data_IF_762591944898
#
_entry.id   IF_762591944898
#
_cell.length_a   1.000
_cell.length_b   1.000
_cell.length_c   1.000
_cell.angle_alpha   90.00
_cell.angle_beta   90.00
_cell.angle_gamma   90.00
#
_symmetry.space_group_name_H-M   'P 1'
#
loop_
_entity.id
_entity.type
_entity.pdbx_description
1 polymer ?
#
# COMPACT_ATOMS: atom_id res chain seq x y z
N UNK A 1 37.81 1.83 4.30
CA UNK A 1 36.16 1.47 3.89
C UNK A 1 36.90 1.97 2.19
N UNK A 2 35.28 2.17 1.50
CA UNK A 2 35.18 2.43 0.52
C UNK A 2 33.91 3.33 0.67
N UNK A 3 33.55 4.56 -0.17
CA UNK A 3 32.37 5.62 -0.41
C UNK A 3 31.16 4.47 -1.51
N UNK A 4 30.21 3.77 -0.83
CA UNK A 4 29.37 3.04 -1.69
C UNK A 4 28.66 4.38 -3.18
N UNK A 5 29.07 5.68 -3.13
CA UNK A 5 28.25 6.58 -4.13
C UNK A 5 29.81 6.92 -5.19
N UNK A 6 30.90 7.02 -4.59
CA UNK A 6 31.84 7.25 -5.33
C UNK A 6 33.01 6.66 -5.49
N UNK A 7 33.23 5.48 -4.54
CA UNK A 7 34.00 4.37 -4.91
C UNK A 7 35.64 4.60 -4.56
N UNK A 8 35.60 5.65 -3.12
CA UNK A 8 36.76 6.22 -3.12
C UNK A 8 37.29 6.00 -1.72
N UNK A 9 38.59 5.60 -1.58
CA UNK A 9 38.98 5.14 0.07
C UNK A 9 38.80 6.32 0.42
N UNK A 10 37.87 5.91 2.00
CA UNK A 10 37.99 6.88 3.25
C UNK A 10 38.41 5.99 4.12
N UNK A 11 38.89 6.70 5.42
CA UNK A 11 39.27 6.96 6.51
C UNK A 11 37.71 6.19 7.45
N UNK A 12 37.84 4.98 8.08
CA UNK A 12 36.67 4.19 8.95
C UNK A 12 36.14 4.96 9.79
N UNK A 13 36.42 6.09 10.32
CA UNK A 13 35.19 7.04 11.57
C UNK A 13 34.57 7.82 11.16
N UNK A 14 35.12 8.41 9.31
CA UNK A 14 34.32 9.61 8.60
C UNK A 14 33.02 9.56 8.57
N UNK A 15 32.29 9.91 9.28
CA UNK A 15 30.99 10.62 9.22
C UNK A 15 30.26 10.88 7.77
N UNK A 16 31.10 11.72 7.21
CA UNK A 16 31.00 12.29 5.83
C UNK A 16 31.87 11.63 4.52
N UNK A 17 31.97 11.56 3.65
CA UNK A 17 32.80 11.76 2.35
C UNK A 17 33.16 12.84 2.25
N UNK A 18 35.02 12.73 2.35
CA UNK A 18 35.72 14.09 1.62
C UNK A 18 35.18 14.60 0.12
N UNK A 19 34.96 14.02 -0.36
CA UNK A 19 34.74 13.52 -1.82
C UNK A 19 33.36 14.17 -2.17
N UNK A 20 32.63 13.51 -1.80
CA UNK A 20 31.49 13.33 -2.48
C UNK A 20 30.46 14.12 -1.43
N UNK A 21 30.67 14.16 -0.29
CA UNK A 21 29.69 14.73 0.44
C UNK A 21 28.74 13.70 1.27
N UNK A 22 28.14 12.46 0.90
CA UNK A 22 27.48 11.25 1.37
C UNK A 22 28.02 11.27 3.10
N UNK A 23 26.97 11.25 3.41
CA UNK A 23 26.81 10.84 4.95
C UNK A 23 27.30 9.46 5.03
N UNK A 24 27.90 8.82 5.75
CA UNK A 24 28.35 7.34 5.92
C UNK A 24 27.63 6.76 7.50
N UNK A 25 27.21 7.29 7.96
CA UNK A 25 26.50 6.89 9.18
C UNK A 25 25.49 5.84 9.33
N UNK A 26 25.61 4.40 10.28
CA UNK A 26 24.66 3.41 9.96
C UNK A 26 23.30 3.34 10.32
N UNK A 27 23.27 4.86 11.04
CA UNK A 27 22.09 5.86 11.09
C UNK A 27 21.59 5.96 9.55
N UNK A 28 21.87 6.04 8.79
CA UNK A 28 21.23 6.55 7.78
C UNK A 28 20.83 5.33 6.49
N UNK A 29 21.39 4.26 6.93
CA UNK A 29 20.90 2.79 5.98
C UNK A 29 19.61 2.44 7.02
N UNK A 30 19.65 2.94 8.42
CA UNK A 30 18.28 2.35 9.10
C UNK A 30 17.41 3.36 8.77
N UNK A 31 17.10 4.44 8.54
CA UNK A 31 16.66 4.98 7.94
C UNK A 31 15.67 4.85 6.48
N UNK A 32 16.49 4.53 5.92
CA UNK A 32 16.49 4.56 4.67
C UNK A 32 15.33 2.82 4.19
N UNK A 33 15.80 1.84 4.80
CA UNK A 33 14.79 0.75 4.98
C UNK A 33 13.18 1.23 5.52
N UNK A 34 13.56 1.52 6.82
CA UNK A 34 12.02 2.19 7.59
C UNK A 34 11.27 3.18 6.43
N UNK A 35 12.12 4.22 5.70
CA UNK A 35 10.91 5.12 4.71
C UNK A 35 10.60 3.91 3.39
N UNK A 36 11.68 3.05 2.71
CA UNK A 36 11.26 2.14 1.82
C UNK A 36 10.24 1.47 2.71
N UNK A 37 10.16 0.81 3.49
CA UNK A 37 9.35 -0.22 4.00
C UNK A 37 7.44 0.68 4.04
N UNK A 38 7.78 2.19 4.50
CA UNK A 38 6.36 2.68 5.16
C UNK A 38 5.75 3.27 3.41
N UNK A 39 6.97 3.62 2.91
CA UNK A 39 6.53 3.65 1.20
C UNK A 39 5.90 2.37 0.84
N UNK A 40 6.26 1.01 1.04
CA UNK A 40 5.50 -0.23 0.81
C UNK A 40 4.24 -0.13 0.86
N UNK A 41 4.17 0.37 2.31
CA UNK A 41 2.50 -0.21 3.01
C UNK A 41 1.62 1.29 2.89
N UNK A 42 2.03 2.27 2.39
CA UNK A 42 1.84 3.38 1.48
C UNK A 42 0.70 2.99 0.01
N UNK A 43 1.75 2.38 -0.66
CA UNK A 43 1.26 1.51 -1.91
C UNK A 43 0.55 0.36 -2.03
N UNK A 44 0.31 -0.29 -1.16
CA UNK A 44 -0.35 -1.26 -0.86
C UNK A 44 -2.03 -0.69 -0.38
N UNK A 45 -1.75 0.39 0.43
CA UNK A 45 -2.96 0.81 0.79
C UNK A 45 -3.62 1.76 -0.13
N UNK A 46 -2.96 2.20 -0.87
CA UNK A 46 -3.43 2.81 -2.45
C UNK A 46 -4.17 1.80 -3.50
N UNK A 47 -3.58 0.60 -3.27
CA UNK A 47 -4.63 -0.61 -4.09
C UNK A 47 -5.23 -1.39 -3.89
N UNK A 48 -5.71 -1.30 -2.34
CA UNK A 48 -6.83 -1.28 -1.64
C UNK A 48 -7.92 -0.96 -1.64
N UNK A 49 -8.01 0.51 -1.86
CA UNK A 49 -8.69 1.70 -2.02
C UNK A 49 -9.32 1.47 -3.59
N UNK A 50 -8.65 1.15 -4.69
CA UNK A 50 -8.76 0.78 -6.22
C UNK A 50 -9.74 -0.55 -6.36
N UNK A 51 -9.21 -1.09 -5.53
CA UNK A 51 -10.12 -2.68 -5.44
C UNK A 51 -11.47 -2.74 -4.54
N UNK A 52 -12.36 -1.71 -4.04
CA UNK A 52 -13.13 -1.63 -3.79
C UNK A 52 -13.75 -2.06 -2.02
N UNK A 53 -12.61 -2.78 -1.54
CA UNK A 53 -12.43 -3.40 -0.74
C UNK A 53 -13.06 -1.78 0.71
N UNK A 54 -14.10 -2.29 1.36
CA UNK A 54 -14.11 -1.46 2.48
C UNK A 54 -12.89 -1.15 3.39
N UNK A 55 -12.00 -0.40 3.26
CA UNK A 55 -10.64 -0.75 3.85
C UNK A 55 -11.11 -0.48 5.18
N UNK A 56 -10.97 -1.00 6.49
CA UNK A 56 -11.07 -1.30 7.95
C UNK A 56 -9.83 -0.29 8.50
N UNK A 57 -10.70 0.89 8.12
CA UNK A 57 -9.61 2.04 8.55
C UNK A 57 -9.12 1.22 10.04
N UNK A 58 -7.30 1.09 9.65
CA UNK A 58 -6.36 0.40 10.93
C UNK A 58 -6.15 2.54 11.27
N UNK A 59 -7.34 2.95 12.35
CA UNK A 59 -6.79 3.69 13.25
C UNK A 59 -5.68 3.73 14.28
N UNK A 60 -4.53 3.30 13.52
CA UNK A 60 -3.38 3.70 14.35
C UNK A 60 -2.76 4.87 14.54
N UNK A 61 -3.73 5.87 14.72
CA UNK A 61 -2.89 7.01 15.30
C UNK A 61 -2.04 6.96 16.51
N UNK A 62 -1.04 6.57 16.67
CA UNK A 62 0.06 6.54 17.63
C UNK A 62 -0.28 7.66 18.08
N UNK A 63 -0.97 8.29 18.73
CA UNK A 63 -0.62 10.02 19.26
C UNK A 63 0.52 9.96 19.94
N UNK A 64 1.24 10.51 19.93
CA UNK A 64 1.97 10.77 21.14
C UNK A 64 1.87 11.47 21.91
N UNK A 65 1.13 11.13 22.54
CA UNK A 65 0.60 11.33 24.08
C UNK A 65 -0.07 10.50 25.15
N UNK A 66 0.44 9.35 25.08
CA UNK A 66 0.27 7.69 25.91
C UNK A 66 1.44 7.73 26.57
N UNK A 67 2.20 8.97 26.69
CA UNK A 67 2.58 8.91 28.52
C UNK A 67 1.69 9.34 29.93
N UNK A 68 1.08 8.02 30.35
CA UNK A 68 0.27 8.56 31.11
C UNK A 68 0.44 9.42 32.42
N UNK A 69 0.10 10.71 32.14
CA UNK A 69 0.30 11.70 33.04
C UNK A 69 -0.69 11.51 34.67
N UNK A 70 0.02 11.46 35.45
CA UNK A 70 -0.93 10.83 37.01
C UNK A 70 -2.09 12.57 36.94
N UNK A 71 -2.86 12.20 36.73
CA UNK A 71 -4.12 12.65 36.94
C UNK A 71 -4.75 12.79 35.38
N UNK A 72 -5.00 11.94 34.58
CA UNK A 72 -5.92 11.98 33.35
C UNK A 72 -6.90 11.53 33.82
N UNK A 73 -8.60 12.29 32.98
CA UNK A 73 -9.32 12.34 33.14
C UNK A 73 -9.68 11.15 33.05
N UNK A 74 -10.94 10.72 34.12
CA UNK A 74 -11.46 8.89 33.94
C UNK A 74 -12.77 8.86 33.23
N UNK A 75 -12.54 8.06 31.96
CA UNK A 75 -13.22 7.97 31.21
C UNK A 75 -14.78 6.96 31.51
N UNK A 76 -15.68 7.21 30.79
CA UNK A 76 -17.02 6.32 31.28
C UNK A 76 -17.06 5.34 29.95
N UNK A 77 -17.71 3.82 30.46
CA UNK A 77 -18.30 3.04 29.12
C UNK A 77 -18.98 3.64 28.38
N UNK A 78 -19.15 4.08 27.53
CA UNK A 78 -20.47 4.14 26.85
C UNK A 78 -21.90 3.01 26.71
N UNK A 79 -21.77 2.00 27.17
CA UNK A 79 -22.82 1.17 26.90
C UNK A 79 -23.47 0.72 28.49
N UNK A 80 -22.69 1.13 28.98
CA UNK A 80 -22.88 0.88 30.97
C UNK A 80 -22.72 1.63 32.03
N UNK A 81 -22.05 3.26 31.09
CA UNK A 81 -21.56 4.15 32.16
C UNK A 81 -20.15 4.39 33.14
N UNK A 82 -19.78 2.44 33.59
CA UNK A 82 -18.89 2.47 34.22
C UNK A 82 -17.56 3.49 34.25
N UNK A 83 -16.90 3.88 35.12
CA UNK A 83 -15.87 4.39 35.14
C UNK A 83 -14.73 3.53 34.78
N UNK A 84 -14.11 4.31 33.90
CA UNK A 84 -12.91 3.25 32.90
C UNK A 84 -11.75 3.53 33.55
N UNK A 85 -10.56 2.65 33.68
CA UNK A 85 -9.20 3.40 34.12
C UNK A 85 -8.82 4.29 33.21
N UNK A 86 -7.62 5.48 33.44
CA UNK A 86 -7.06 6.24 32.18
C UNK A 86 -6.32 5.25 31.16
N UNK A 87 -5.83 4.28 31.23
CA UNK A 87 -5.39 3.16 30.59
C UNK A 87 -6.31 2.68 29.48
N UNK A 88 -7.38 3.04 29.84
CA UNK A 88 -8.24 2.27 28.33
C UNK A 88 -8.28 3.06 27.16
N UNK A 89 -7.62 2.71 25.89
CA UNK A 89 -7.65 3.08 25.02
C UNK A 89 -9.08 3.13 23.83
N UNK A 90 -9.72 2.23 24.60
CA UNK A 90 -11.19 2.10 23.94
C UNK A 90 -12.48 2.64 25.02
N UNK A 91 -13.31 2.83 24.31
CA UNK A 91 -14.58 3.98 25.00
C UNK A 91 -15.52 2.73 25.67
N UNK A 92 -15.12 1.20 25.74
CA UNK A 92 -15.88 -0.07 26.17
C UNK A 92 -15.43 -0.43 27.56
N UNK A 93 -15.93 -1.03 28.54
CA UNK A 93 -15.67 -1.98 29.64
C UNK A 93 -15.23 -3.46 29.02
N UNK A 94 -14.15 -3.68 29.53
CA UNK A 94 -14.14 -5.55 28.91
C UNK A 94 -15.13 -6.34 28.96
N UNK A 95 -16.56 -6.18 29.93
CA UNK A 95 -17.40 -6.80 29.96
C UNK A 95 -18.27 -6.59 28.59
N UNK A 96 -18.32 -4.95 28.46
CA UNK A 96 -19.44 -4.92 27.14
C UNK A 96 -18.46 -5.05 25.82
N UNK A 97 -17.58 -4.80 25.98
CA UNK A 97 -16.05 -5.16 24.84
C UNK A 97 -16.68 -6.69 24.08
N UNK A 98 -16.87 -7.83 25.11
CA UNK A 98 -16.76 -9.42 25.27
C UNK A 98 -17.95 -9.59 24.73
N UNK A 99 -19.04 -8.67 25.47
CA UNK A 99 -20.50 -8.85 25.14
C UNK A 99 -20.56 -8.67 23.64
N UNK A 100 -20.24 -7.15 22.97
CA UNK A 100 -20.66 -6.91 21.26
C UNK A 100 -19.84 -7.56 20.94
N UNK A 101 -18.69 -8.33 21.28
CA UNK A 101 -17.78 -9.59 20.12
C UNK A 101 -18.87 -10.81 20.01
N UNK A 102 -18.97 -10.98 21.47
CA UNK A 102 -20.22 -12.29 21.23
C UNK A 102 -21.52 -12.18 19.79
N UNK A 103 -21.70 -11.08 20.67
CA UNK A 103 -22.80 -10.35 19.58
C UNK A 103 -22.71 -10.32 17.87
N UNK A 104 -21.71 -10.25 17.58
CA UNK A 104 -21.22 -10.19 16.56
C UNK A 104 -21.02 -10.76 15.49
N UNK A 105 -20.39 -12.08 15.98
CA UNK A 105 -20.01 -13.63 16.25
C UNK A 105 -21.55 -14.48 16.14
N UNK A 106 -22.45 -14.06 16.59
CA UNK A 106 -23.48 -14.72 16.65
C UNK A 106 -24.55 -14.00 15.78
N UNK A 107 -24.45 -12.69 14.99
CA UNK A 107 -24.71 -12.56 14.09
C UNK A 107 -23.66 -12.84 12.55
N UNK A 108 -22.66 -12.92 12.68
CA UNK A 108 -21.64 -13.55 11.49
C UNK A 108 -22.63 -15.29 11.06
N UNK A 109 -22.43 -15.44 12.40
CA UNK A 109 -22.87 -17.21 12.17
C UNK A 109 -24.14 -17.27 11.88
N UNK A 110 -25.32 -16.19 11.90
CA UNK A 110 -26.67 -16.17 11.74
C UNK A 110 -26.19 -16.12 9.95
N UNK A 111 -25.28 -15.02 9.57
CA UNK A 111 -26.13 -14.57 8.42
C UNK A 111 -25.12 -15.76 7.56
N UNK A 112 -24.01 -16.51 7.64
CA UNK A 112 -23.41 -17.69 7.36
C UNK A 112 -24.51 -18.97 7.10
N UNK A 113 -25.06 -19.01 7.94
CA UNK A 113 -26.47 -20.05 8.14
C UNK A 113 -27.52 -19.54 7.04
N UNK A 114 -27.70 -18.58 7.06
CA UNK A 114 -29.10 -18.11 6.28
C UNK A 114 -28.30 -17.94 4.84
N UNK A 115 -26.88 -17.62 4.66
CA UNK A 115 -26.70 -17.95 2.97
C UNK A 115 -26.52 -19.61 2.72
N UNK A 116 -26.57 -20.39 3.86
CA UNK A 116 -26.35 -22.17 3.58
C UNK A 116 -27.61 -22.50 2.62
N UNK A 117 -28.35 -21.62 3.75
CA UNK A 117 -30.13 -22.38 3.47
C UNK A 117 -30.77 -22.00 2.27
N UNK A 118 -30.16 -20.47 1.86
CA UNK A 118 -30.65 -19.81 -0.04
C UNK A 118 -29.72 -21.13 -0.78
N UNK A 119 -28.42 -21.16 -0.63
CA UNK A 119 -27.45 -22.02 -1.26
C UNK A 119 -28.64 -23.55 -1.78
N UNK A 120 -28.90 -23.77 -0.23
CA UNK A 120 -29.59 -25.15 -0.41
C UNK A 120 -30.94 -25.34 -1.03
N UNK A 121 -32.02 -23.82 -0.65
CA UNK A 121 -33.04 -23.71 -1.30
C UNK A 121 -32.50 -23.61 -3.00
N UNK A 122 -31.56 -23.06 -3.43
CA UNK A 122 -31.55 -22.84 -4.91
C UNK A 122 -31.08 -24.30 -5.54
N UNK A 123 -30.24 -24.89 -4.89
CA UNK A 123 -29.67 -26.58 -5.01
C UNK A 123 -30.97 -27.29 -5.08
N UNK A 124 -31.85 -27.20 -4.24
CA UNK A 124 -33.47 -27.96 -3.90
C UNK A 124 -34.15 -27.88 -5.93
N UNK A 125 -33.79 -26.44 -6.19
CA UNK A 125 -34.64 -26.11 -7.39
C UNK A 125 -34.13 -26.41 -8.55
N UNK A 126 -32.77 -26.44 -8.43
CA UNK A 126 -31.88 -27.05 -9.76
C UNK A 126 -32.24 -28.39 -10.12
N UNK A 127 -32.42 -29.22 -8.65
CA UNK A 127 -32.84 -30.82 -8.55
C UNK A 127 -34.50 -31.23 -9.11
N UNK A 128 -35.42 -29.89 -9.33
CA UNK A 128 -36.45 -30.28 -9.89
C UNK A 128 -37.04 -29.69 -11.18
N UNK A 129 -35.72 -29.56 -12.19
CA UNK A 129 -36.05 -28.37 -13.22
C UNK A 129 -35.79 -29.12 -14.24
N UNK A 130 -35.72 -30.55 -14.42
CA UNK A 130 -35.17 -31.45 -15.32
C UNK A 130 -36.28 -32.75 -15.50
N UNK A 131 -37.62 -31.99 -15.74
CA UNK A 131 -38.80 -32.84 -16.17
C UNK A 131 -40.09 -32.20 -16.25
N UNK A 132 -39.99 -30.57 -17.05
CA UNK A 132 -40.88 -30.12 -16.99
C UNK A 132 -40.69 -29.45 -18.59
N UNK A 133 -40.53 -30.77 -19.66
CA UNK A 133 -41.21 -30.82 -21.08
C UNK A 133 -42.66 -31.39 -21.16
N UNK A 134 -43.43 -31.03 -19.47
CA UNK A 134 -44.51 -31.16 -19.62
C UNK A 134 -45.66 -30.32 -20.43
N UNK A 135 -46.28 -30.92 -21.28
CA UNK A 135 -46.78 -30.60 -22.35
C UNK A 135 -48.09 -29.46 -21.87
N UNK A 136 -48.05 -28.05 -21.56
CA UNK A 136 -48.61 -27.04 -21.63
C UNK A 136 -50.46 -26.97 -22.24
N UNK A 137 -50.19 -28.54 -23.13
CA UNK A 137 -51.57 -28.13 -24.24
C UNK A 137 -52.57 -29.04 -23.10
N UNK A 138 -51.91 -29.75 -22.14
CA UNK A 138 -53.10 -31.05 -21.97
C UNK A 138 -54.27 -29.92 -20.73
N UNK A 139 -54.03 -29.33 -20.58
CA UNK A 139 -54.87 -28.29 -19.76
C UNK A 139 -55.70 -26.95 -19.82
N UNK A 140 -55.38 -27.03 -21.15
CA UNK A 140 -56.09 -25.84 -21.90
C UNK A 140 -57.71 -26.08 -22.32
N UNK A 141 -58.40 -27.63 -21.75
CA UNK A 141 -59.54 -27.68 -22.14
C UNK A 141 -60.80 -27.41 -21.18
N UNK A 142 -60.71 -27.37 -19.93
CA UNK A 142 -61.45 -26.55 -18.62
C UNK A 142 -60.94 -25.97 -17.75
N UNK A 143 -61.26 -24.48 -17.95
CA UNK A 143 -60.84 -23.65 -16.72
C UNK A 143 -62.36 -23.05 -16.79
N UNK A 144 -62.90 -23.92 -15.42
CA UNK A 144 -63.89 -22.69 -14.47
C UNK A 144 -63.03 -22.02 -13.26
N UNK A 145 -63.77 -20.53 -13.63
CA UNK A 145 -63.40 -19.49 -12.49
C UNK A 145 -63.43 -19.88 -11.53
N UNK A 146 -61.94 -19.63 -10.86
CA UNK A 146 -61.53 -19.10 -9.11
C UNK A 146 -60.90 -18.47 -9.19
N UNK A 147 -61.64 -16.78 -8.37
CA UNK A 147 -61.32 -15.92 -7.99
C UNK A 147 -59.95 -16.09 -6.62
N UNK A 148 -58.87 -15.56 -6.97
CA UNK A 148 -57.85 -15.67 -6.10
C UNK A 148 -57.61 -13.95 -4.94
N UNK A 149 -57.32 -14.92 -3.82
CA UNK A 149 -57.42 -13.92 -2.88
C UNK A 149 -56.02 -12.60 -3.13
N UNK A 150 -56.44 -11.31 -2.71
CA UNK A 150 -55.30 -10.40 -3.42
C UNK A 150 -54.51 -10.32 -2.38
N UNK A 151 -52.98 -10.48 -2.08
CA UNK A 151 -52.06 -10.01 -1.84
C UNK A 151 -51.63 -7.93 -1.64
N UNK A 152 -51.73 -7.51 -0.78
CA UNK A 152 -51.09 -5.84 -0.54
C UNK A 152 -49.72 -5.91 -1.30
N UNK A 153 -49.61 -4.98 -2.28
CA UNK A 153 -47.80 -4.76 -2.62
C UNK A 153 -48.08 -3.80 -1.69
N UNK A 154 -47.26 -3.08 -1.04
CA UNK A 154 -46.58 -2.24 -0.57
C UNK A 154 -46.26 -1.48 -1.92
N UNK A 155 -46.34 -0.49 -2.57
CA UNK A 155 -45.99 0.39 -4.06
C UNK A 155 -44.74 1.04 -3.61
N UNK A 156 -43.56 0.12 -3.43
CA UNK A 156 -42.22 1.08 -3.36
C UNK A 156 -42.12 1.63 -4.70
N UNK A 157 -42.19 2.87 -5.35
CA UNK A 157 -42.05 3.95 -6.40
C UNK A 157 -40.54 3.75 -6.72
N UNK A 158 -39.82 3.34 -7.07
CA UNK A 158 -38.82 3.24 -7.52
C UNK A 158 -38.55 4.32 -9.07
N UNK A 159 -37.61 5.33 -8.90
CA UNK A 159 -37.63 6.41 -9.91
C UNK A 159 -37.07 6.18 -11.05
N UNK A 160 -37.92 5.62 -12.06
CA UNK A 160 -37.48 5.39 -13.25
C UNK A 160 -36.97 6.81 -13.94
N UNK A 161 -35.90 6.83 -13.69
CA UNK A 161 -34.68 7.76 -14.39
C UNK A 161 -34.49 7.32 -15.63
N UNK A 162 -34.36 8.30 -16.84
CA UNK A 162 -33.78 8.24 -17.74
C UNK A 162 -32.64 7.35 -18.05
N UNK A 163 -31.83 6.54 -17.40
CA UNK A 163 -30.37 5.80 -17.33
C UNK A 163 -29.62 6.02 -18.71
N UNK A 164 -30.22 5.49 -20.01
CA UNK A 164 -29.47 5.89 -21.02
C UNK A 164 -29.07 7.40 -21.06
N UNK A 165 -29.98 7.92 -20.78
CA UNK A 165 -29.41 9.72 -21.12
C UNK A 165 -28.67 9.69 -20.25
N UNK A 166 -28.20 9.57 -18.84
CA UNK A 166 -27.16 9.73 -17.85
C UNK A 166 -25.93 8.85 -18.19
N UNK A 167 -26.51 7.83 -18.79
CA UNK A 167 -24.85 6.92 -18.93
C UNK A 167 -24.26 7.52 -20.47
N UNK A 168 -25.04 8.15 -21.44
CA UNK A 168 -24.70 8.40 -22.52
C UNK A 168 -23.65 10.02 -22.47
N UNK A 169 -24.19 10.92 -21.63
CA UNK A 169 -23.40 11.95 -20.92
C UNK A 169 -22.70 11.91 -20.31
N UNK A 170 -22.32 10.73 -19.52
CA UNK A 170 -21.18 10.14 -18.51
C UNK A 170 -20.01 9.74 -19.87
N UNK A 171 -20.43 8.98 -20.51
CA UNK A 171 -19.44 8.77 -21.62
C UNK A 171 -18.93 9.84 -22.47
N UNK A 172 -19.74 10.49 -23.11
CA UNK A 172 -18.97 11.93 -23.71
C UNK A 172 -18.47 12.79 -22.52
N UNK A 173 -18.74 12.86 -20.92
CA UNK A 173 -17.27 13.43 -20.58
C UNK A 173 -16.24 13.05 -20.70
N UNK A 174 -16.10 11.27 -20.21
CA UNK A 174 -15.22 10.64 -20.56
C UNK A 174 -14.28 10.54 -21.47
N UNK A 175 -15.00 10.60 -22.70
CA UNK A 175 -14.33 10.84 -23.96
C UNK A 175 -13.74 12.36 -24.46
N UNK A 176 -14.38 13.15 -24.51
CA UNK A 176 -13.93 14.63 -23.79
C UNK A 176 -12.68 14.86 -22.94
N UNK A 177 -12.66 14.37 -21.72
CA UNK A 177 -11.10 14.37 -20.86
C UNK A 177 -10.32 13.77 -21.37
N UNK A 178 -10.62 12.10 -22.00
CA UNK A 178 -9.59 11.88 -22.80
C UNK A 178 -8.86 12.46 -23.58
N UNK A 179 -9.44 13.11 -24.89
CA UNK A 179 -9.14 13.86 -25.85
C UNK A 179 -8.48 15.43 -25.30
N UNK A 180 -8.89 15.99 -24.31
CA UNK A 180 -8.40 17.23 -23.70
C UNK A 180 -7.08 16.73 -23.32
N UNK A 181 -6.38 15.88 -22.47
CA UNK A 181 -5.54 15.19 -21.71
C UNK A 181 -4.47 14.84 -23.09
N UNK A 182 -4.66 14.19 -23.96
CA UNK A 182 -4.09 14.41 -25.20
C UNK A 182 -3.39 15.61 -25.96
N UNK A 183 -4.05 16.43 -26.11
CA UNK A 183 -3.78 17.65 -26.63
C UNK A 183 -2.94 18.59 -25.60
N UNK A 184 -3.22 18.44 -24.23
CA UNK A 184 -1.99 19.02 -23.64
C UNK A 184 -1.16 18.13 -23.70
N UNK A 185 -0.74 16.68 -23.91
CA UNK A 185 0.42 15.94 -23.76
C UNK A 185 1.27 16.56 -25.18
N UNK A 186 0.27 16.62 -26.14
CA UNK A 186 0.91 16.99 -27.42
C UNK A 186 1.89 18.40 -27.41
N UNK A 187 1.33 19.55 -26.36
CA UNK A 187 1.62 20.85 -26.55
C UNK A 187 2.67 20.84 -25.73
N UNK A 188 2.75 20.33 -24.90
CA UNK A 188 3.82 19.74 -23.77
C UNK A 188 4.91 19.30 -24.24
N UNK A 189 4.64 18.14 -25.27
CA UNK A 189 5.91 17.36 -25.96
C UNK A 189 6.57 18.36 -26.98
N UNK A 190 5.42 19.35 -27.44
CA UNK A 190 5.90 20.15 -28.68
C UNK A 190 7.00 21.10 -28.09
N UNK A 191 6.77 21.84 -26.64
CA UNK A 191 7.88 22.71 -25.95
C UNK A 191 8.98 22.14 -25.18
N UNK A 192 9.09 20.91 -24.88
CA UNK A 192 10.32 19.68 -24.61
C UNK A 192 11.14 20.25 -25.95
N UNK A 193 10.32 19.37 -26.77
CA UNK A 193 11.06 19.42 -28.40
C UNK A 193 12.28 20.72 -29.05
N UNK A 194 10.93 21.67 -28.62
CA UNK A 194 11.68 22.52 -28.91
C UNK A 194 12.80 23.67 -27.87
N UNK A 195 12.86 23.05 -26.72
CA UNK A 195 13.91 23.34 -25.44
C UNK A 195 15.44 22.75 -26.36
N UNK A 196 15.79 22.97 -27.23
CA UNK A 196 17.52 22.77 -27.39
C UNK A 196 18.45 22.38 -26.22
N UNK A 197 18.18 21.54 -25.62
CA UNK A 197 19.18 21.23 -24.72
C UNK A 197 20.63 21.23 -25.36
N UNK A 198 21.72 22.49 -24.94
CA UNK A 198 22.96 22.24 -25.25
C UNK A 198 23.90 21.17 -24.87
N UNK A 199 24.14 20.75 -26.13
CA UNK A 199 24.85 19.23 -26.01
C UNK A 199 26.67 19.73 -25.46
N UNK A 200 26.78 18.97 -24.38
CA UNK A 200 27.82 19.19 -23.32
C UNK A 200 28.55 18.20 -24.13
N UNK A 201 30.00 19.14 -24.73
CA UNK A 201 31.09 17.80 -25.64
C UNK A 201 31.72 16.88 -25.00
N UNK A 202 31.97 15.93 -24.90
CA UNK A 202 32.83 14.78 -24.04
C UNK A 202 34.55 15.53 -23.89
N UNK A 203 34.82 15.31 -22.85
CA UNK A 203 36.00 15.57 -22.82
C UNK A 203 36.77 13.80 -22.82
N UNK A 204 37.98 14.61 -23.87
CA UNK A 204 38.89 13.46 -24.23
C UNK A 204 39.35 12.90 -23.34
N UNK A 205 39.74 11.47 -23.51
CA UNK A 205 40.96 10.58 -22.72
C UNK A 205 42.05 10.89 -22.63
N UNK A 206 42.31 10.80 -21.13
CA UNK A 206 43.95 11.05 -20.69
C UNK A 206 44.26 10.21 -20.80
N UNK A 207 45.96 9.95 -20.91
CA UNK A 207 46.65 8.85 -21.25
C UNK A 207 47.10 7.88 -20.28
N UNK A 208 47.92 6.75 -20.54
CA UNK A 208 47.96 5.41 -19.29
C UNK A 208 48.75 6.12 -18.79
N UNK A 209 48.91 6.01 -16.94
CA UNK A 209 49.62 6.09 -16.58
C UNK A 209 50.62 4.69 -15.98
N UNK A 210 51.80 4.84 -16.71
CA UNK A 210 52.92 4.12 -16.36
C UNK A 210 53.26 3.83 -14.34
N UNK A 211 52.91 2.18 -14.42
CA UNK A 211 53.18 1.90 -12.77
C UNK A 211 54.69 1.40 -12.70
N UNK A 212 54.92 2.21 -11.47
CA UNK A 212 56.23 2.16 -11.09
C UNK A 212 55.98 1.25 -10.14
N UNK A 213 56.22 0.12 -9.49
CA UNK A 213 56.18 -0.57 -8.54
C UNK A 213 57.27 -0.78 -8.14
N UNK A 214 57.51 0.17 -6.65
CA UNK A 214 58.71 -0.09 -5.72
C UNK A 214 58.93 1.17 -4.65
N UNK A 215 58.07 0.59 -3.68
CA UNK A 215 57.56 1.20 -2.50
C UNK A 215 58.43 0.95 -1.57
N UNK A 216 60.06 1.49 -1.40
CA UNK A 216 61.12 1.42 -0.91
C UNK A 216 60.67 1.92 0.78
N UNK A 217 60.72 1.09 1.94
CA UNK A 217 59.75 1.25 3.20
C UNK A 217 60.78 2.12 3.69
N UNK A 218 60.82 3.49 3.90
CA UNK A 218 61.66 3.96 4.34
C UNK A 218 61.52 4.56 6.26
N UNK A 219 61.97 4.23 7.45
CA UNK A 219 62.03 4.62 8.53
C UNK A 219 62.51 5.87 9.26
N UNK A 220 61.66 6.66 10.00
CA UNK A 220 62.94 7.22 9.94
C UNK A 220 62.46 7.55 11.91
N UNK A 221 63.42 7.39 12.45
CA UNK A 221 63.49 7.33 14.29
C UNK A 221 63.44 8.80 14.77
N UNK A 222 62.76 9.32 16.05
CA UNK A 222 62.43 10.52 16.94
C UNK A 222 63.53 11.17 16.82
N UNK A 223 64.83 10.99 16.38
CA UNK A 223 66.41 11.31 16.52
C UNK A 223 66.92 11.59 14.85
N UNK A 224 66.14 11.48 14.04
CA UNK A 224 66.18 11.84 12.53
C UNK A 224 67.03 11.23 11.62
N UNK A 225 67.39 9.99 12.42
CA UNK A 225 68.31 8.88 11.79
C UNK A 225 67.18 7.98 10.62
N UNK A 226 67.96 7.55 9.48
CA UNK A 226 67.25 7.67 8.50
C UNK A 226 67.41 6.31 8.07
N UNK A 227 66.52 5.05 8.08
CA UNK A 227 67.28 3.43 8.09
C UNK A 227 66.30 3.20 6.74
N UNK A 228 67.19 2.28 6.41
CA UNK A 228 66.37 1.69 4.84
C UNK A 228 66.71 0.23 4.76
N UNK A 229 65.51 -0.59 5.54
CA UNK A 229 64.85 -1.98 5.41
C UNK A 229 65.44 -2.43 3.97
N UNK A 230 66.23 -2.83 3.21
CA UNK A 230 66.32 -3.94 2.06
C UNK A 230 65.77 -5.19 2.58
N UNK A 231 63.88 -5.11 1.79
CA UNK A 231 63.57 -6.70 2.69
C UNK A 231 64.16 -7.89 1.32
N UNK A 232 65.31 -8.21 2.09
CA UNK A 232 65.77 -9.82 0.93
C UNK A 232 65.04 -9.96 0.85
N UNK A 233 64.42 -10.55 -0.39
CA UNK A 233 64.28 -12.11 -1.27
C UNK A 233 64.98 -13.37 -0.93
N UNK A 234 64.60 -14.22 -0.21
CA UNK A 234 65.22 -15.40 0.02
C UNK A 234 64.58 -15.93 -1.58
N UNK A 235 65.27 -16.65 -2.41
CA UNK A 235 65.03 -17.55 -3.38
C UNK A 235 64.37 -18.63 -3.01
N UNK A 236 62.86 -19.03 -3.44
CA UNK A 236 62.19 -20.49 -3.60
C UNK A 236 62.37 -21.21 -4.69
N UNK A 237 63.20 -22.26 -4.96
CA UNK A 237 63.21 -22.96 -6.41
C UNK A 237 61.68 -23.68 -6.36
#
# INVERSE_FOLDING_TARGET
MFCEKCGREIPEDSIYCAYCGIKLSPEAKASDWEEAARLRELQEAYQDKKAGKKAAVVRNAYHESDCIRPGAPKKKCLDCGKELPASTIGGYCALCETRRNREAEERAEAAENKRLQQEEAKGLRDRYDVSDEFDWRVFQQNKPNSQKPKKSRVNVKKPKGNWKKALLLTIGILIGVRILISVIGMVVYFLISNVAVPEREPKSPEPPIVSSDTAQRIWVDDDGNVTILDDGSEEFF
#
